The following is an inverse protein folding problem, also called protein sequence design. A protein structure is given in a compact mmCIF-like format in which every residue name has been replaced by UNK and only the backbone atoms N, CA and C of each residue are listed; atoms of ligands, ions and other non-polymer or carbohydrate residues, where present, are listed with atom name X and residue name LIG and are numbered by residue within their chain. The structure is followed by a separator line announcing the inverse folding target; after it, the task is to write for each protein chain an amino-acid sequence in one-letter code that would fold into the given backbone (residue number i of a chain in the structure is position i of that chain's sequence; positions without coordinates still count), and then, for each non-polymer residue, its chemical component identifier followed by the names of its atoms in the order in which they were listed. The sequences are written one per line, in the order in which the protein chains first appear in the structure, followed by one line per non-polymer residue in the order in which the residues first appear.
data_IF_702735995878
#
_entry.id   IF_702735995878
#
_cell.length_a   1.000
_cell.length_b   1.000
_cell.length_c   1.000
_cell.angle_alpha   90.00
_cell.angle_beta   90.00
_cell.angle_gamma   90.00
#
_symmetry.space_group_name_H-M   'P 1'
#
loop_
_entity.id
_entity.type
_entity.pdbx_description
1 polymer ?
#
# COMPACT_ATOMS: atom_id res chain seq x y z
N UNK A 1 62.84 -55.77 53.20
CA UNK A 1 64.43 -55.17 53.09
C UNK A 1 64.33 -54.44 51.60
N UNK A 2 64.18 -53.17 51.84
CA UNK A 2 64.38 -51.68 50.86
C UNK A 2 64.22 -51.74 50.07
N UNK A 3 63.05 -51.43 48.47
CA UNK A 3 63.79 -50.83 47.27
C UNK A 3 63.05 -49.27 47.51
N UNK A 4 63.66 -47.97 47.11
CA UNK A 4 63.90 -46.30 47.24
C UNK A 4 63.41 -45.86 45.66
N UNK A 5 62.51 -45.16 45.60
CA UNK A 5 62.33 -43.54 44.88
C UNK A 5 61.93 -44.06 43.44
N UNK A 6 61.35 -42.95 43.12
CA UNK A 6 61.26 -41.72 43.32
C UNK A 6 60.09 -41.06 42.78
N UNK A 7 59.60 -39.60 43.60
CA UNK A 7 58.78 -38.53 43.57
C UNK A 7 58.45 -38.30 42.10
N UNK A 8 57.54 -37.95 41.75
CA UNK A 8 56.84 -36.84 41.25
C UNK A 8 56.11 -35.79 41.30
N UNK A 9 56.49 -34.72 41.95
CA UNK A 9 55.99 -33.45 42.31
C UNK A 9 54.61 -32.97 40.95
N UNK A 10 53.51 -33.11 40.99
CA UNK A 10 52.38 -32.47 40.44
C UNK A 10 52.08 -31.12 40.85
N UNK A 11 52.91 -30.51 40.78
CA UNK A 11 52.18 -28.60 40.75
C UNK A 11 51.02 -28.98 40.69
N UNK A 12 49.61 -28.91 41.04
CA UNK A 12 48.65 -28.11 41.28
C UNK A 12 48.49 -27.00 41.11
N UNK A 13 48.22 -25.92 40.14
CA UNK A 13 48.53 -24.47 40.36
C UNK A 13 47.20 -24.24 40.78
N UNK A 14 46.66 -23.99 41.91
CA UNK A 14 45.63 -23.95 42.40
C UNK A 14 45.21 -22.21 41.51
N UNK A 15 44.34 -22.42 40.87
CA UNK A 15 43.88 -21.14 39.98
C UNK A 15 43.12 -20.63 40.96
N UNK A 16 43.17 -19.44 41.83
CA UNK A 16 42.32 -18.76 42.59
C UNK A 16 41.59 -17.78 41.92
N UNK A 17 40.50 -18.31 41.44
CA UNK A 17 39.56 -17.41 40.78
C UNK A 17 38.44 -16.71 41.89
N UNK A 18 39.23 -15.34 41.37
CA UNK A 18 38.87 -14.02 42.31
C UNK A 18 37.34 -13.87 41.65
N UNK A 19 36.25 -14.50 42.15
CA UNK A 19 35.42 -13.80 42.57
C UNK A 19 35.20 -12.19 42.04
N UNK A 20 34.69 -11.45 41.15
CA UNK A 20 34.37 -10.59 40.77
C UNK A 20 32.94 -10.42 41.50
N UNK A 21 32.75 -10.03 43.16
CA UNK A 21 31.68 -9.16 43.14
C UNK A 21 31.22 -7.98 43.08
N UNK A 22 30.16 -8.11 41.77
CA UNK A 22 29.54 -7.03 41.46
C UNK A 22 28.81 -6.28 42.38
N UNK A 23 29.15 -5.82 43.03
CA UNK A 23 28.44 -5.02 43.61
C UNK A 23 27.35 -4.01 43.03
N UNK A 24 25.65 -4.23 43.01
CA UNK A 24 24.87 -4.15 42.84
C UNK A 24 23.99 -2.83 43.96
N UNK A 25 24.21 -1.68 43.55
CA UNK A 25 23.91 -0.46 44.42
C UNK A 25 22.07 -0.44 44.22
N UNK A 26 22.02 -0.40 45.84
CA UNK A 26 20.11 -0.49 45.91
C UNK A 26 19.63 0.50 45.24
N UNK A 27 18.59 0.61 43.71
CA UNK A 27 18.40 1.62 43.28
C UNK A 27 16.89 2.14 44.16
N UNK A 28 16.95 2.26 45.34
CA UNK A 28 15.94 2.84 46.32
C UNK A 28 15.46 4.25 46.57
N UNK A 29 16.09 5.60 46.04
CA UNK A 29 16.04 6.71 45.89
C UNK A 29 15.26 7.44 44.73
N UNK A 30 15.03 6.67 43.72
CA UNK A 30 14.32 7.64 42.39
C UNK A 30 13.19 6.57 41.66
N UNK A 31 12.47 5.52 42.43
CA UNK A 31 11.16 5.16 42.13
C UNK A 31 10.24 6.29 41.35
N UNK A 32 9.90 7.40 42.16
CA UNK A 32 9.04 8.10 41.37
C UNK A 32 9.33 8.73 40.15
N UNK A 33 10.52 8.95 39.85
CA UNK A 33 11.60 9.49 38.94
C UNK A 33 11.21 8.53 37.43
N UNK A 34 11.62 6.98 38.11
CA UNK A 34 11.55 5.73 37.23
C UNK A 34 9.83 6.13 36.43
N UNK A 35 9.19 5.90 37.59
CA UNK A 35 7.61 6.01 36.99
C UNK A 35 7.09 7.11 36.13
N UNK A 36 7.81 8.42 36.67
CA UNK A 36 7.80 9.47 35.64
C UNK A 36 8.02 9.10 34.14
N UNK A 37 9.45 8.74 34.21
CA UNK A 37 9.70 8.74 32.72
C UNK A 37 9.47 7.68 32.04
N UNK A 38 8.62 6.26 32.87
CA UNK A 38 8.39 5.27 32.30
C UNK A 38 6.91 5.92 31.47
N UNK A 39 6.43 6.40 32.40
CA UNK A 39 4.83 7.17 32.00
C UNK A 39 5.26 7.89 30.80
N UNK A 40 6.35 9.06 31.20
CA UNK A 40 6.36 9.98 29.95
C UNK A 40 6.86 9.15 28.56
N UNK A 41 7.36 7.77 28.34
CA UNK A 41 8.40 7.08 26.89
C UNK A 41 6.78 6.43 26.58
N UNK A 42 6.00 6.01 27.23
CA UNK A 42 4.91 5.09 26.83
C UNK A 42 3.90 5.91 26.54
N UNK A 43 3.78 6.88 27.18
CA UNK A 43 2.61 7.92 26.07
C UNK A 43 3.32 8.29 25.14
N UNK A 44 4.78 8.66 25.10
CA UNK A 44 5.50 9.02 23.48
C UNK A 44 4.94 7.59 22.69
N UNK A 45 5.42 6.51 22.82
CA UNK A 45 4.94 5.15 22.37
C UNK A 45 3.44 5.49 21.51
N UNK A 46 2.51 5.55 22.97
CA UNK A 46 1.18 5.38 22.45
C UNK A 46 0.69 6.27 21.82
N UNK A 47 0.59 7.94 21.60
CA UNK A 47 0.21 8.20 20.57
C UNK A 47 1.02 8.33 19.82
N UNK A 48 1.95 8.00 19.61
CA UNK A 48 2.98 7.71 17.69
C UNK A 48 2.13 6.70 16.83
N UNK A 49 2.16 5.76 17.83
CA UNK A 49 1.15 4.11 17.34
C UNK A 49 -0.16 4.89 16.59
N UNK A 50 -0.79 5.49 17.66
CA UNK A 50 -2.13 6.08 17.27
C UNK A 50 -2.34 6.93 15.77
N UNK A 51 -1.21 7.34 16.15
CA UNK A 51 -0.74 8.54 14.73
C UNK A 51 -0.64 7.57 13.08
N UNK A 52 0.27 6.71 13.52
CA UNK A 52 0.53 5.67 12.99
C UNK A 52 -0.93 4.93 11.65
N UNK A 53 -1.24 4.48 12.87
CA UNK A 53 -2.67 3.43 13.17
C UNK A 53 -3.69 4.70 12.14
N UNK A 54 -4.01 5.52 12.43
CA UNK A 54 -5.26 6.79 11.70
C UNK A 54 -4.46 6.70 10.27
N UNK A 55 -3.31 7.19 10.08
CA UNK A 55 -2.64 7.07 8.59
C UNK A 55 -2.65 6.20 8.09
N UNK A 56 -2.55 4.75 8.47
CA UNK A 56 -2.77 3.59 7.82
C UNK A 56 -4.37 3.39 7.47
N UNK A 57 -5.02 4.05 8.20
CA UNK A 57 -6.10 3.94 8.42
C UNK A 57 -7.01 4.35 6.56
N UNK A 58 -6.43 6.04 6.30
CA UNK A 58 -6.88 6.84 5.69
C UNK A 58 -6.32 6.32 4.41
N UNK A 59 -5.37 5.72 4.33
CA UNK A 59 -4.32 5.44 3.14
C UNK A 59 -5.36 4.00 2.69
N UNK A 60 -5.18 3.05 3.48
CA UNK A 60 -5.98 1.72 3.17
C UNK A 60 -7.70 2.39 2.96
N UNK A 61 -8.50 3.41 3.62
CA UNK A 61 -9.68 4.20 2.58
C UNK A 61 -9.48 4.40 1.77
N UNK A 62 -8.39 5.90 1.30
CA UNK A 62 -7.91 6.13 0.13
C UNK A 62 -7.97 5.34 -0.99
N UNK A 63 -7.31 3.83 -0.88
CA UNK A 63 -6.60 2.70 -1.58
C UNK A 63 -8.27 1.90 -2.02
N UNK A 64 -8.83 1.58 -0.71
CA UNK A 64 -10.32 0.92 -1.54
C UNK A 64 -11.39 1.88 -2.52
N UNK A 65 -11.33 3.46 -2.18
CA UNK A 65 -11.98 4.20 -3.18
C UNK A 65 -11.28 3.94 -4.28
N UNK A 66 -9.82 4.27 -4.73
CA UNK A 66 -9.14 4.39 -5.68
C UNK A 66 -10.07 2.88 -7.26
N UNK A 67 -9.66 1.65 -5.84
CA UNK A 67 -9.80 0.05 -6.50
C UNK A 67 -11.57 0.32 -6.73
N UNK A 68 -12.41 0.82 -6.04
CA UNK A 68 -13.70 0.92 -6.34
C UNK A 68 -13.93 1.69 -7.81
N UNK A 69 -13.40 2.55 -7.99
CA UNK A 69 -13.26 3.62 -8.85
C UNK A 69 -12.95 3.29 -10.64
N UNK A 70 -11.84 2.07 -10.37
CA UNK A 70 -11.21 1.45 -11.20
C UNK A 70 -12.10 0.32 -12.03
N UNK A 71 -12.48 -0.42 -11.04
CA UNK A 71 -13.51 -1.36 -11.54
C UNK A 71 -14.53 -0.72 -12.17
N UNK A 72 -15.28 -0.12 -11.41
CA UNK A 72 -16.61 0.70 -12.67
C UNK A 72 -15.97 1.73 -13.79
N UNK A 73 -14.45 1.56 -14.14
CA UNK A 73 -13.73 2.00 -15.26
C UNK A 73 -13.74 1.02 -15.97
N UNK A 74 -13.49 0.03 -15.27
CA UNK A 74 -12.85 -1.15 -16.31
C UNK A 74 -14.03 -1.94 -16.93
N UNK A 75 -15.24 -1.95 -16.30
CA UNK A 75 -16.99 -2.28 -16.89
C UNK A 75 -17.19 -1.35 -17.30
N UNK A 76 -17.35 -0.51 -17.48
CA UNK A 76 -17.85 0.85 -18.41
C UNK A 76 -17.28 0.60 -19.93
N UNK A 77 -15.36 0.59 -19.79
CA UNK A 77 -14.85 0.16 -20.82
C UNK A 77 -15.12 -0.87 -21.35
N UNK A 78 -14.95 -2.07 -20.99
CA UNK A 78 -15.99 -3.62 -21.68
C UNK A 78 -17.21 -3.41 -22.10
N UNK A 79 -17.87 -2.37 -21.34
CA UNK A 79 -19.44 -2.50 -21.84
C UNK A 79 -19.17 -2.18 -23.19
N UNK A 80 -18.53 -0.76 -23.19
CA UNK A 80 -19.05 -0.14 -24.48
C UNK A 80 -18.20 -0.63 -25.30
N UNK A 81 -17.06 -1.07 -25.32
CA UNK A 81 -15.88 -1.75 -26.48
C UNK A 81 -16.28 -3.01 -26.89
N UNK A 82 -16.91 -3.61 -25.92
CA UNK A 82 -18.06 -4.63 -27.16
C UNK A 82 -19.66 -4.09 -27.61
N UNK A 83 -19.73 -3.38 -28.10
CA UNK A 83 -20.93 -3.36 -28.55
C UNK A 83 -20.80 -3.62 -30.09
N UNK A 84 -22.03 -4.04 -30.22
CA UNK A 84 -21.37 -4.52 -31.85
C UNK A 84 -21.45 -3.61 -33.23
N UNK A 85 -21.73 -2.39 -32.87
CA UNK A 85 -21.79 -1.52 -33.28
C UNK A 85 -21.39 0.09 -32.84
N UNK A 86 -20.56 0.58 -33.29
CA UNK A 86 -19.78 1.43 -32.00
C UNK A 86 -20.35 2.94 -33.16
N UNK A 87 -21.14 3.91 -32.29
CA UNK A 87 -21.52 5.04 -32.83
C UNK A 87 -21.11 6.30 -32.06
N UNK A 88 -20.44 6.93 -32.79
CA UNK A 88 -19.83 8.19 -31.84
C UNK A 88 -21.11 8.92 -30.61
N UNK A 89 -21.28 8.70 -29.72
CA UNK A 89 -21.89 8.83 -28.80
C UNK A 89 -21.83 9.11 -27.42
N UNK A 90 -22.13 9.64 -26.29
CA UNK A 90 -21.65 9.62 -24.68
C UNK A 90 -22.80 8.99 -24.33
N UNK A 91 -22.59 8.05 -23.34
CA UNK A 91 -23.02 7.37 -22.56
C UNK A 91 -22.69 7.50 -20.73
N UNK A 92 -24.14 7.56 -20.08
CA UNK A 92 -24.01 7.68 -18.64
C UNK A 92 -24.49 6.71 -17.96
N UNK A 93 -23.47 6.29 -17.06
CA UNK A 93 -23.83 5.10 -16.29
C UNK A 93 -24.94 5.43 -14.60
N UNK A 94 -25.76 4.80 -14.81
CA UNK A 94 -25.97 5.07 -13.29
C UNK A 94 -25.05 4.65 -12.36
N UNK A 95 -25.14 5.39 -11.10
CA UNK A 95 -24.66 5.15 -9.92
C UNK A 95 -24.41 3.71 -9.46
N UNK A 96 -23.42 3.49 -8.91
CA UNK A 96 -22.83 2.30 -8.56
C UNK A 96 -23.21 2.03 -6.86
N UNK A 97 -23.90 1.43 -6.25
CA UNK A 97 -23.86 0.92 -4.45
C UNK A 97 -23.02 1.31 -3.77
N UNK A 98 -21.48 1.26 -4.31
CA UNK A 98 -20.13 2.20 -3.57
C UNK A 98 -20.71 3.69 -4.31
N UNK A 99 -21.78 4.65 -4.69
CA UNK A 99 -21.65 5.82 -5.39
C UNK A 99 -20.64 6.35 -6.06
N UNK A 100 -19.81 5.25 -6.90
CA UNK A 100 -18.82 6.16 -8.32
C UNK A 100 -20.30 6.23 -9.28
N UNK A 101 -19.91 7.02 -9.47
CA UNK A 101 -20.43 8.09 -10.71
C UNK A 101 -19.66 7.75 -12.39
N UNK A 102 -20.40 6.87 -13.94
CA UNK A 102 -19.09 7.02 -14.55
C UNK A 102 -20.22 7.19 -16.05
N UNK A 103 -19.30 8.17 -16.54
CA UNK A 103 -19.38 8.30 -18.58
C UNK A 103 -18.31 7.95 -19.50
N UNK A 104 -19.09 7.18 -20.44
CA UNK A 104 -18.26 7.17 -21.40
C UNK A 104 -18.65 7.59 -22.75
N UNK A 105 -17.56 8.03 -23.65
CA UNK A 105 -17.91 8.72 -24.82
C UNK A 105 -17.23 8.09 -26.17
N UNK A 106 -17.32 7.86 -26.79
CA UNK A 106 -17.08 7.16 -27.95
C UNK A 106 -16.81 7.87 -29.22
N UNK A 107 -16.19 8.17 -29.82
CA UNK A 107 -15.46 9.02 -30.44
C UNK A 107 -14.73 8.11 -32.53
N UNK A 108 -15.03 8.30 -33.54
CA UNK A 108 -14.22 7.89 -34.38
C UNK A 108 -13.11 8.66 -34.58
N UNK A 109 -12.27 7.77 -34.63
CA UNK A 109 -10.70 8.49 -34.96
C UNK A 109 -9.96 8.45 -36.24
N UNK A 110 -9.19 8.96 -36.85
CA UNK A 110 -8.87 8.28 -37.89
C UNK A 110 -6.82 8.02 -37.63
N UNK A 111 -6.64 7.15 -37.76
CA UNK A 111 -5.39 6.86 -37.52
C UNK A 111 -3.93 6.59 -38.72
N UNK A 112 -3.14 6.64 -38.77
CA UNK A 112 -2.53 6.68 -39.72
C UNK A 112 -1.12 5.80 -38.88
N UNK A 113 -0.87 4.85 -39.90
CA UNK A 113 0.43 4.35 -39.75
C UNK A 113 1.67 4.71 -40.03
N UNK A 114 3.04 4.26 -39.67
CA UNK A 114 4.13 4.65 -39.93
C UNK A 114 4.48 4.43 -41.16
N UNK A 115 3.63 3.52 -42.26
CA UNK A 115 3.52 3.31 -43.72
C UNK A 115 2.45 4.28 -44.61
N UNK A 116 2.43 5.24 -43.80
CA UNK A 116 1.36 6.07 -44.00
C UNK A 116 -0.10 5.97 -44.69
N UNK A 117 -0.74 4.64 -44.13
CA UNK A 117 -1.43 4.28 -44.60
C UNK A 117 -3.01 4.53 -43.41
N UNK A 118 -3.68 5.13 -43.94
CA UNK A 118 -5.07 5.61 -43.24
C UNK A 118 -5.56 4.20 -42.45
N UNK A 119 -5.90 4.08 -41.65
CA UNK A 119 -6.76 3.09 -40.94
C UNK A 119 -7.73 3.64 -40.68
N UNK A 120 -8.93 3.68 -41.36
CA UNK A 120 -10.34 3.85 -40.72
C UNK A 120 -10.96 2.67 -40.01
N UNK A 121 -12.31 3.30 -39.66
CA UNK A 121 -13.38 2.25 -38.81
C UNK A 121 -12.35 2.31 -36.93
N UNK A 122 -12.05 2.74 -37.15
CA UNK A 122 -11.25 3.37 -35.42
C UNK A 122 -12.16 4.09 -34.90
N UNK A 123 -12.15 3.81 -33.53
CA UNK A 123 -13.27 4.30 -32.65
C UNK A 123 -12.44 4.51 -31.19
N UNK A 124 -11.86 5.90 -30.42
CA UNK A 124 -11.20 6.02 -29.47
C UNK A 124 -13.07 6.07 -28.19
N UNK A 125 -12.59 5.11 -27.50
CA UNK A 125 -13.19 4.92 -26.26
C UNK A 125 -13.01 5.58 -24.87
N UNK A 126 -13.47 6.85 -24.49
CA UNK A 126 -13.16 7.44 -23.41
C UNK A 126 -13.87 6.80 -22.03
N UNK A 127 -13.79 6.11 -20.67
CA UNK A 127 -14.08 6.47 -20.21
C UNK A 127 -14.04 7.36 -18.73
N UNK A 128 -14.84 8.01 -18.35
CA UNK A 128 -14.23 8.68 -16.77
C UNK A 128 -15.08 8.37 -16.02
N UNK A 129 -14.74 7.99 -14.64
CA UNK A 129 -15.76 7.85 -12.95
C UNK A 129 -15.46 8.83 -12.16
N UNK A 130 -15.89 9.02 -11.35
CA UNK A 130 -15.95 9.76 -10.09
C UNK A 130 -16.46 9.42 -8.75
N UNK A 131 -15.64 9.56 -7.92
CA UNK A 131 -16.80 9.45 -6.59
C UNK A 131 -16.85 11.19 -5.93
N UNK A 132 -17.86 11.54 -5.45
CA UNK A 132 -18.43 12.98 -4.85
C UNK A 132 -18.11 12.60 -3.88
N UNK A 133 -16.79 13.26 -2.84
CA UNK A 133 -16.41 13.06 -1.32
C UNK A 133 -16.71 14.67 -1.01
N UNK A 134 -18.08 14.15 -0.19
CA UNK A 134 -18.03 15.98 0.11
C UNK A 134 -17.60 17.04 -0.16
N UNK A 135 -17.91 18.48 0.27
CA UNK A 135 -17.40 19.55 -0.18
C UNK A 135 -16.54 19.91 -1.37
N UNK A 136 -15.31 19.01 -1.48
CA UNK A 136 -14.60 19.74 -2.51
C UNK A 136 -13.48 18.55 -2.72
N UNK A 137 -13.68 16.97 -2.53
CA UNK A 137 -12.81 16.13 -3.25
C UNK A 137 -13.53 15.41 -3.77
N UNK A 138 -13.49 15.17 -4.99
CA UNK A 138 -14.18 14.46 -6.44
C UNK A 138 -12.99 13.15 -6.57
N UNK A 139 -12.96 12.46 -6.40
CA UNK A 139 -11.97 11.00 -7.12
C UNK A 139 -12.26 11.31 -8.41
N UNK A 140 -11.52 11.60 -9.04
CA UNK A 140 -11.87 11.42 -10.40
C UNK A 140 -10.83 10.66 -11.21
N UNK A 141 -10.78 9.73 -12.25
CA UNK A 141 -10.27 8.61 -12.90
C UNK A 141 -10.66 8.69 -14.50
N UNK A 142 -9.49 8.59 -15.19
CA UNK A 142 -10.37 8.30 -17.08
C UNK A 142 -9.31 7.18 -17.10
N UNK A 143 -9.83 6.41 -18.10
CA UNK A 143 -9.18 5.37 -19.09
C UNK A 143 -9.95 5.37 -20.78
N UNK A 144 -8.67 5.55 -21.58
CA UNK A 144 -8.98 4.89 -22.77
C UNK A 144 -8.76 3.74 -23.74
N UNK A 145 -9.53 3.16 -24.49
CA UNK A 145 -8.84 2.34 -25.76
C UNK A 145 -9.74 2.99 -26.52
N UNK A 146 -8.68 1.78 -27.81
CA UNK A 146 -8.86 2.56 -29.26
C UNK A 146 -9.53 0.77 -29.72
N UNK A 147 -10.96 0.94 -30.10
CA UNK A 147 -11.26 -0.57 -30.97
C UNK A 147 -11.69 -0.18 -32.20
N UNK A 148 -10.76 -1.16 -33.04
CA UNK A 148 -11.42 -1.65 -34.67
C UNK A 148 -12.74 -2.08 -34.72
N UNK A 149 -13.56 -1.63 -35.68
CA UNK A 149 -14.95 -2.03 -35.78
C UNK A 149 -15.22 -1.91 -37.23
N UNK A 150 -15.03 -2.68 -38.33
CA UNK A 150 -15.05 -2.93 -39.38
C UNK A 150 -16.60 -2.57 -39.41
N UNK A 151 -17.88 -3.54 -38.83
CA UNK A 151 -19.21 -3.09 -39.04
C UNK A 151 -19.23 -2.16 -39.11
N UNK A 152 -18.71 -1.04 -38.15
CA UNK A 152 -19.43 0.82 -38.23
C UNK A 152 -18.79 1.51 -38.60
N UNK A 153 -20.16 2.11 -39.34
CA UNK A 153 -20.05 3.28 -40.07
C UNK A 153 -18.98 4.59 -39.97
#
# INVERSE_FOLDING_TARGET
MRSHFPSQHRGLVSRQLSTVSVRTHSAQGFALLEIILALGLFSLVAVGMTRALDQIAQTSKQARQEAQVLRVLESVLAEVSHQPELKPTSVNFPKTDDGVDARARVSKVKLITKDKTELDHVFLIQAEAWLETGLKKSLKRHMETYVYSPTSP
#
